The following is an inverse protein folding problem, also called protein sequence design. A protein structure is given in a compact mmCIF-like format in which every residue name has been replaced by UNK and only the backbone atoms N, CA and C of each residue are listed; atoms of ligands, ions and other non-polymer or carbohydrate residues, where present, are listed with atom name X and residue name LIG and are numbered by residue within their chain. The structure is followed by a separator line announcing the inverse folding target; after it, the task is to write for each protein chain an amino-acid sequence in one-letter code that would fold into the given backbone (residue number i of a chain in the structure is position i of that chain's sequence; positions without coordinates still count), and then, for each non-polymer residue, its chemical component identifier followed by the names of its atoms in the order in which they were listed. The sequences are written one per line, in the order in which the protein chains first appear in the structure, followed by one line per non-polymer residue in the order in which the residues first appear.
data_IF_970643630512
#
_entry.id   IF_970643630512
#
_cell.length_a   1.000
_cell.length_b   1.000
_cell.length_c   1.000
_cell.angle_alpha   90.00
_cell.angle_beta   90.00
_cell.angle_gamma   90.00
#
_symmetry.space_group_name_H-M   'P 1'
#
loop_
_entity.id
_entity.type
_entity.pdbx_description
1 polymer ?
#
# COMPACT_ATOMS: atom_id res chain seq x y z
N UNK A 1 10.07 3.13 -9.03
CA UNK A 1 8.87 2.90 -9.47
C UNK A 1 8.86 4.70 -10.45
N UNK A 2 8.05 4.77 -11.27
CA UNK A 2 7.56 5.95 -11.60
C UNK A 2 6.39 5.95 -10.91
N UNK A 3 5.66 6.93 -10.05
CA UNK A 3 4.94 6.92 -9.10
C UNK A 3 4.23 7.12 -9.76
N UNK A 4 3.57 6.03 -9.45
CA UNK A 4 2.16 5.57 -10.07
C UNK A 4 1.03 6.23 -9.29
N UNK A 5 1.03 7.74 -8.66
CA UNK A 5 0.14 8.50 -8.15
C UNK A 5 -1.37 8.85 -9.23
N UNK A 6 -0.94 8.90 -10.64
CA UNK A 6 -2.29 7.97 -11.33
C UNK A 6 -3.31 6.34 -10.71
N UNK A 7 -3.87 6.77 -9.48
CA UNK A 7 -4.93 5.71 -9.38
C UNK A 7 -5.71 4.68 -10.09
N UNK A 8 -5.97 5.65 -11.15
CA UNK A 8 -6.18 5.38 -12.61
C UNK A 8 -5.82 4.53 -13.55
N UNK A 9 -4.55 4.69 -13.36
CA UNK A 9 -3.12 3.83 -14.34
C UNK A 9 -2.44 2.58 -13.19
N UNK A 10 -2.62 2.50 -12.56
CA UNK A 10 -1.79 1.98 -11.27
C UNK A 10 -2.32 0.17 -11.59
N UNK A 11 -0.93 -0.47 -11.17
CA UNK A 11 -1.70 -2.12 -11.63
C UNK A 11 -2.65 -2.60 -10.44
N UNK A 12 -3.25 -3.52 -10.43
CA UNK A 12 -4.10 -4.23 -9.46
C UNK A 12 -3.16 -4.60 -8.40
N UNK A 13 -2.05 -4.78 -8.27
CA UNK A 13 -0.76 -5.48 -7.89
C UNK A 13 0.10 -4.47 -7.09
N UNK A 14 0.02 -3.46 -7.51
CA UNK A 14 0.92 -2.16 -6.48
C UNK A 14 0.44 -1.87 -5.23
N UNK A 15 1.01 -2.29 -4.20
CA UNK A 15 0.86 -2.01 -3.07
C UNK A 15 1.33 -0.50 -2.87
N UNK A 16 0.68 -0.25 -1.99
CA UNK A 16 0.42 1.37 -1.50
C UNK A 16 0.16 2.60 -2.22
N UNK A 17 -0.29 2.78 -3.28
CA UNK A 17 -0.65 3.53 -4.12
C UNK A 17 -1.91 4.35 -3.51
N UNK A 18 -3.00 3.42 -2.78
CA UNK A 18 -4.23 3.81 -1.99
C UNK A 18 -3.35 5.04 -0.49
N UNK A 19 -2.80 4.19 -0.04
CA UNK A 19 -2.03 4.46 1.19
C UNK A 19 -1.53 6.03 0.99
N UNK A 20 -0.13 5.91 -0.23
CA UNK A 20 0.34 6.88 -0.53
C UNK A 20 -0.36 8.07 -0.86
N UNK A 21 -1.41 8.11 -1.39
CA UNK A 21 -1.87 9.15 -1.59
C UNK A 21 -2.75 9.65 -0.67
N UNK A 22 -3.87 8.58 0.01
CA UNK A 22 -4.32 9.06 1.17
C UNK A 22 -3.24 9.48 2.27
N UNK A 23 -1.96 9.65 2.37
CA UNK A 23 -0.97 10.22 3.58
C UNK A 23 -1.05 11.44 2.94
N UNK A 24 -0.72 11.49 1.50
CA UNK A 24 -0.51 13.24 0.60
C UNK A 24 -1.59 14.16 1.21
N UNK A 25 -2.55 13.46 0.97
CA UNK A 25 -3.51 14.88 1.11
C UNK A 25 -3.69 14.51 2.53
N UNK A 26 -3.76 13.79 3.57
CA UNK A 26 -3.97 13.84 5.18
C UNK A 26 -2.94 14.85 5.49
N UNK A 27 -1.53 14.88 4.82
CA UNK A 27 -1.11 15.96 5.78
C UNK A 27 -0.88 17.46 4.79
N UNK A 28 -1.73 17.31 3.38
CA UNK A 28 -1.84 18.78 3.00
C UNK A 28 -3.34 19.22 4.05
N UNK A 29 -4.18 18.29 4.05
CA UNK A 29 -5.59 18.95 5.04
C UNK A 29 -4.87 19.40 6.61
N UNK A 30 -3.90 18.77 6.97
CA UNK A 30 -3.60 19.19 8.57
C UNK A 30 -2.45 20.24 8.31
N UNK A 31 -2.68 21.22 7.37
CA UNK A 31 -1.53 22.47 7.05
C UNK A 31 -0.57 21.89 6.99
N UNK A 32 0.49 20.74 6.78
CA UNK A 32 1.84 20.31 5.97
C UNK A 32 2.21 21.32 4.78
N UNK A 33 2.91 21.42 4.45
CA UNK A 33 3.54 21.54 3.52
C UNK A 33 4.54 20.82 2.75
N UNK A 34 4.00 20.26 1.54
CA UNK A 34 4.62 18.65 1.45
C UNK A 34 4.82 19.08 -0.26
N UNK A 35 6.54 18.80 -0.16
CA UNK A 35 7.31 18.58 -1.60
C UNK A 35 7.30 17.04 -1.84
N UNK A 36 7.52 16.72 -3.15
CA UNK A 36 8.09 15.82 -3.48
C UNK A 36 9.02 15.56 -4.22
N UNK A 37 10.19 14.98 -4.02
CA UNK A 37 11.50 14.74 -4.29
C UNK A 37 11.59 13.53 -5.50
N UNK A 38 10.57 14.07 -6.85
CA UNK A 38 11.09 12.61 -7.43
C UNK A 38 11.19 13.35 -9.14
N UNK A 39 11.26 11.90 -9.98
CA UNK A 39 11.95 12.57 -11.27
C UNK A 39 10.68 12.18 -12.37
N UNK A 40 9.61 11.99 -11.72
CA UNK A 40 8.75 12.06 -13.43
C UNK A 40 8.81 13.11 -14.19
N UNK A 41 9.19 12.54 -15.81
CA UNK A 41 9.30 13.72 -16.36
C UNK A 41 8.39 14.37 -16.54
N UNK A 42 8.30 15.79 -17.09
CA UNK A 42 7.43 16.85 -17.14
C UNK A 42 6.85 16.38 -18.62
N UNK A 43 7.30 15.91 -19.52
CA UNK A 43 6.39 15.59 -20.94
C UNK A 43 5.11 15.37 -20.38
N UNK A 44 4.19 16.38 -21.52
CA UNK A 44 2.64 16.73 -20.78
C UNK A 44 1.92 15.41 -20.78
N UNK A 45 2.49 14.49 -19.58
CA UNK A 45 1.18 14.09 -19.32
C UNK A 45 0.74 14.99 -18.19
N UNK A 46 -0.39 15.24 -18.33
CA UNK A 46 -0.88 16.38 -16.86
C UNK A 46 -1.42 15.65 -15.92
N UNK A 47 0.18 14.95 -14.83
CA UNK A 47 0.16 14.42 -13.65
C UNK A 47 -0.77 15.42 -12.98
N UNK A 48 -2.10 14.82 -12.87
CA UNK A 48 -3.12 15.19 -12.19
C UNK A 48 -2.82 14.09 -10.87
N UNK A 49 -1.93 14.73 -9.75
CA UNK A 49 -2.12 14.28 -8.04
C UNK A 49 -3.15 13.49 -7.94
N UNK A 50 -4.29 14.22 -8.00
CA UNK A 50 -5.33 12.92 -7.53
C UNK A 50 -6.68 13.51 -8.94
N UNK A 51 -7.14 12.46 -9.46
CA UNK A 51 -8.17 13.04 -10.34
C UNK A 51 -9.72 12.97 -9.86
N UNK A 52 -10.37 13.68 -8.85
CA UNK A 52 -11.32 13.77 -8.37
C UNK A 52 -11.88 14.77 -8.28
N UNK A 53 -13.48 15.09 -9.34
CA UNK A 53 -14.40 15.34 -8.66
C UNK A 53 -15.51 15.25 -9.93
N UNK A 54 -16.94 15.19 -9.09
CA UNK A 54 -18.07 15.33 -9.82
C UNK A 54 -18.78 16.10 -11.19
N UNK A 55 -18.57 15.10 -12.21
CA UNK A 55 -19.70 15.04 -13.05
C UNK A 55 -20.81 14.17 -13.29
N UNK A 56 -21.95 14.24 -12.97
CA UNK A 56 -22.21 13.06 -14.11
C UNK A 56 -22.28 12.40 -15.16
N UNK A 57 -21.47 11.41 -15.47
CA UNK A 57 -21.33 10.47 -17.11
C UNK A 57 -20.77 9.32 -16.12
N UNK A 58 -20.87 7.99 -16.43
CA UNK A 58 -20.08 7.07 -15.93
C UNK A 58 -19.03 6.60 -16.78
N UNK A 59 -18.21 7.32 -17.81
CA UNK A 59 -17.50 7.48 -18.76
C UNK A 59 -16.20 8.58 -18.64
N UNK A 60 -16.65 9.60 -18.03
CA UNK A 60 -16.02 10.72 -17.87
C UNK A 60 -15.10 11.60 -16.42
N UNK A 61 -13.39 11.22 -16.24
CA UNK A 61 -13.18 11.69 -15.08
C UNK A 61 -12.90 12.55 -15.16
N UNK A 62 -13.53 13.78 -14.06
CA UNK A 62 -12.33 15.21 -14.56
C UNK A 62 -11.41 15.47 -13.12
N UNK A 63 -10.50 16.06 -13.53
CA UNK A 63 -9.05 16.44 -12.49
C UNK A 63 -9.16 17.51 -11.80
N UNK A 64 -9.22 17.42 -10.75
CA UNK A 64 -8.57 17.99 -9.95
C UNK A 64 -7.36 18.04 -8.96
N UNK A 65 -6.31 19.43 -8.74
CA UNK A 65 -5.07 19.62 -8.42
C UNK A 65 -5.18 19.49 -7.03
N UNK A 66 -4.51 18.75 -6.16
CA UNK A 66 -4.18 19.62 -4.74
C UNK A 66 -3.23 20.53 -5.56
N UNK A 67 -3.13 21.52 -5.40
CA UNK A 67 -2.54 22.73 -5.56
C UNK A 67 -1.54 23.27 -5.01
N UNK A 68 -1.48 22.38 -3.36
CA UNK A 68 -0.66 22.36 -2.64
C UNK A 68 0.41 21.57 -2.32
N UNK A 69 0.78 20.42 -3.30
CA UNK A 69 2.24 19.75 -3.48
C UNK A 69 3.00 20.32 -4.63
N UNK A 70 4.21 20.58 -4.23
CA UNK A 70 5.55 20.95 -5.14
C UNK A 70 5.78 19.63 -5.52
N UNK A 71 6.24 20.02 -7.09
CA UNK A 71 7.47 18.33 -7.64
C UNK A 71 8.53 19.45 -8.01
N UNK A 72 9.58 19.00 -6.99
CA UNK A 72 10.64 19.57 -7.03
C UNK A 72 11.69 17.96 -7.67
N UNK A 73 11.88 18.22 -9.23
CA UNK A 73 12.63 17.20 -10.05
C UNK A 73 14.17 17.62 -10.01
N UNK A 74 14.53 18.44 -9.63
CA UNK A 74 15.88 19.13 -9.63
C UNK A 74 16.52 19.88 -8.74
N UNK A 75 15.68 19.59 -6.91
CA UNK A 75 16.70 19.61 -6.18
C UNK A 75 17.90 19.06 -5.85
N UNK A 76 18.61 19.81 -5.10
CA UNK A 76 20.02 19.02 -4.87
C UNK A 76 20.34 18.59 -3.56
N UNK A 77 19.07 19.26 -2.75
CA UNK A 77 19.59 18.79 -1.04
C UNK A 77 17.82 18.72 -0.85
N UNK A 78 17.57 18.20 0.10
CA UNK A 78 16.10 18.91 0.98
C UNK A 78 16.19 19.91 1.21
N UNK A 79 14.58 20.46 1.33
CA UNK A 79 14.52 22.00 1.82
C UNK A 79 13.16 21.41 2.38
N UNK A 80 13.20 21.08 3.95
CA UNK A 80 12.31 20.29 3.85
C UNK A 80 12.62 20.31 5.91
N UNK A 81 11.58 20.33 6.76
CA UNK A 81 11.79 20.12 8.41
C UNK A 81 12.03 18.83 8.84
N UNK A 82 11.42 17.95 7.75
CA UNK A 82 10.89 16.04 7.66
C UNK A 82 11.12 15.40 6.40
N UNK A 83 11.93 14.93 6.59
CA UNK A 83 12.57 13.66 5.36
C UNK A 83 11.49 12.16 5.42
N UNK A 84 10.55 12.10 4.84
CA UNK A 84 9.41 11.37 4.59
C UNK A 84 9.59 10.11 3.34
N UNK A 85 9.71 9.26 3.99
CA UNK A 85 10.43 8.09 2.64
C UNK A 85 9.40 6.80 2.64
N UNK A 86 8.80 6.63 1.89
CA UNK A 86 8.33 5.91 1.44
C UNK A 86 9.13 3.88 1.22
N UNK A 87 8.55 3.36 1.58
CA UNK A 87 9.18 2.11 1.41
C UNK A 87 10.68 1.72 -0.10
N UNK A 88 11.91 1.33 0.58
CA UNK A 88 12.55 0.57 -0.49
C UNK A 88 12.95 0.92 -1.79
N UNK A 89 13.31 2.18 -2.03
CA UNK A 89 13.88 2.58 -3.53
C UNK A 89 14.16 1.20 -4.35
N UNK A 90 13.69 1.11 -5.11
CA UNK A 90 14.62 -0.02 -5.87
C UNK A 90 15.77 0.21 -7.07
N UNK A 91 16.01 -0.98 -7.43
CA UNK A 91 17.23 -0.29 -8.38
C UNK A 91 17.12 0.06 -9.91
N UNK A 92 15.71 0.62 -9.90
CA UNK A 92 15.50 1.19 -11.01
C UNK A 92 15.90 2.26 -11.87
N UNK A 93 16.95 2.23 -12.96
CA UNK A 93 17.87 3.35 -12.88
C UNK A 93 17.06 3.91 -14.18
N UNK A 94 17.38 5.66 -13.91
CA UNK A 94 16.73 6.53 -14.89
C UNK A 94 18.02 7.21 -15.38
N UNK A 95 17.53 7.61 -16.76
CA UNK A 95 18.76 8.79 -17.75
C UNK A 95 18.40 9.77 -17.22
N UNK A 96 19.50 10.99 -16.89
CA UNK A 96 19.41 12.37 -16.59
C UNK A 96 19.85 13.08 -17.49
N UNK A 97 19.64 13.18 -18.54
CA UNK A 97 20.02 14.20 -19.68
C UNK A 97 20.92 15.67 -19.63
N UNK A 98 20.23 15.79 -18.66
CA UNK A 98 20.63 17.46 -17.73
C UNK A 98 21.81 16.97 -16.28
N UNK A 99 22.17 16.12 -15.67
CA UNK A 99 22.55 15.58 -14.91
C UNK A 99 23.70 14.58 -14.72
N UNK A 100 24.53 14.67 -16.28
CA UNK A 100 25.92 13.94 -16.63
C UNK A 100 26.89 14.65 -15.81
N UNK A 101 26.79 16.15 -15.43
CA UNK A 101 27.68 17.11 -14.94
C UNK A 101 27.55 16.86 -12.88
N UNK A 102 26.49 16.06 -12.63
CA UNK A 102 26.57 16.39 -11.09
C UNK A 102 26.88 14.27 -10.97
N UNK A 103 26.39 13.60 -11.63
CA UNK A 103 27.03 12.32 -11.49
C UNK A 103 28.09 11.59 -12.86
N UNK A 104 28.87 12.25 -13.41
CA UNK A 104 29.58 12.14 -14.11
C UNK A 104 30.63 10.82 -14.25
N UNK A 105 30.70 10.03 -13.17
CA UNK A 105 31.09 8.37 -12.89
C UNK A 105 29.63 7.31 -13.20
N UNK A 106 28.63 8.04 -12.89
CA UNK A 106 27.30 7.09 -13.81
C UNK A 106 26.95 7.12 -15.56
N UNK A 107 27.55 8.06 -15.62
CA UNK A 107 27.84 8.08 -17.17
C UNK A 107 25.44 8.90 -17.57
N UNK A 108 25.16 9.31 -16.60
CA UNK A 108 23.95 10.02 -16.57
C UNK A 108 22.70 9.10 -16.32
N UNK A 109 23.15 7.77 -15.88
CA UNK A 109 22.40 6.56 -15.33
C UNK A 109 22.23 6.75 -13.86
N UNK A 110 21.10 7.11 -13.23
CA UNK A 110 21.44 6.72 -11.65
C UNK A 110 20.02 6.19 -11.15
N UNK A 111 19.86 5.08 -10.10
CA UNK A 111 19.39 4.52 -9.72
C UNK A 111 18.32 5.30 -8.41
N UNK A 112 16.99 5.24 -8.52
CA UNK A 112 16.40 5.40 -7.21
C UNK A 112 16.98 5.81 -5.90
N UNK A 113 17.33 4.16 -5.82
CA UNK A 113 17.82 4.34 -4.49
C UNK A 113 19.13 5.28 -4.23
N UNK A 114 20.47 5.30 -5.31
CA UNK A 114 21.15 6.45 -5.00
C UNK A 114 20.64 7.60 -4.94
N UNK A 115 19.97 8.21 -5.96
CA UNK A 115 18.98 9.24 -5.60
C UNK A 115 18.51 9.43 -4.19
N UNK A 116 17.92 8.69 -3.69
CA UNK A 116 17.53 8.64 -2.13
C UNK A 116 18.39 9.06 -1.24
N UNK A 117 19.77 8.27 -1.06
CA UNK A 117 20.39 7.70 -0.57
C UNK A 117 21.39 9.44 -0.71
N UNK A 118 21.61 10.28 -1.63
CA UNK A 118 21.95 11.13 -1.70
C UNK A 118 21.33 12.60 -1.37
N UNK A 119 19.49 12.50 -1.26
CA UNK A 119 19.30 13.41 -0.49
C UNK A 119 19.38 13.06 1.13
N UNK A 120 18.68 11.83 1.44
CA UNK A 120 19.34 11.61 2.91
C UNK A 120 21.02 12.21 3.34
N UNK A 121 22.22 12.23 2.86
CA UNK A 121 22.81 12.45 2.76
C UNK A 121 23.64 13.79 3.12
N UNK A 122 22.48 14.61 2.28
CA UNK A 122 22.14 16.09 2.43
C UNK A 122 21.33 16.81 3.44
N UNK A 123 20.57 15.63 4.05
CA UNK A 123 19.86 16.00 4.59
C UNK A 123 20.02 16.11 6.59
N UNK A 124 19.70 17.06 7.71
CA UNK A 124 19.79 16.96 8.69
C UNK A 124 18.90 17.45 9.04
N UNK A 125 18.22 16.48 11.24
CA UNK A 125 16.92 16.33 11.28
C UNK A 125 16.30 14.95 11.25
N UNK A 126 14.73 15.03 11.33
CA UNK A 126 14.06 13.67 11.16
C UNK A 126 13.92 13.41 10.34
N UNK A 127 13.42 12.34 10.14
CA UNK A 127 13.75 11.24 9.08
C UNK A 127 12.85 9.65 8.98
N UNK A 128 11.64 10.20 8.62
CA UNK A 128 10.69 9.44 9.14
C UNK A 128 10.69 8.20 7.79
N UNK A 129 10.51 6.97 7.97
CA UNK A 129 10.71 6.01 7.36
C UNK A 129 9.47 5.04 7.26
N UNK A 130 8.46 5.14 5.86
CA UNK A 130 6.95 4.26 6.16
C UNK A 130 7.07 3.19 5.70
N UNK A 131 6.81 1.91 6.19
CA UNK A 131 7.18 0.56 5.61
C UNK A 131 5.80 0.09 5.88
N UNK A 132 5.29 0.18 4.60
CA UNK A 132 3.85 -0.85 4.20
C UNK A 132 3.68 -1.68 3.47
N UNK A 133 4.72 -2.48 3.30
CA UNK A 133 4.74 -4.02 2.23
C UNK A 133 5.37 -4.98 3.24
N UNK A 134 4.81 -5.78 3.86
CA UNK A 134 5.66 -6.61 4.60
C UNK A 134 6.86 -7.85 3.94
N UNK A 135 6.97 -7.74 2.34
CA UNK A 135 7.63 -8.53 1.59
C UNK A 135 8.75 -7.44 1.55
N UNK A 136 8.67 -5.89 1.57
CA UNK A 136 10.20 -5.16 1.28
C UNK A 136 10.79 -4.70 2.80
N UNK A 137 10.90 -5.91 3.64
CA UNK A 137 11.12 -6.06 4.88
C UNK A 137 12.98 -5.34 4.99
N UNK A 138 13.20 -4.50 4.71
CA UNK A 138 14.51 -3.48 4.78
C UNK A 138 14.29 -2.32 4.46
N UNK A 139 14.14 -1.29 5.04
CA UNK A 139 14.47 0.62 4.60
C UNK A 139 14.81 1.07 3.57
N UNK A 140 15.54 -0.04 2.93
CA UNK A 140 16.57 0.35 1.89
C UNK A 140 16.32 -0.57 0.47
N UNK A 141 15.43 -1.51 0.27
CA UNK A 141 15.15 -2.84 0.18
C UNK A 141 15.86 -3.65 -0.47
N UNK A 142 15.96 -4.76 -1.05
CA UNK A 142 16.98 -5.63 -0.90
C UNK A 142 18.16 -5.56 -1.95
N UNK A 143 18.95 -4.42 -1.15
CA UNK A 143 20.08 -4.61 -1.72
C UNK A 143 21.28 -5.31 -0.91
N UNK A 144 21.12 -6.54 -1.62
CA UNK A 144 22.24 -7.40 -0.51
C UNK A 144 22.18 -9.08 -1.55
N UNK A 145 21.78 -9.29 -2.58
CA UNK A 145 23.00 -10.33 -3.18
C UNK A 145 24.34 -9.55 -3.55
N UNK A 146 24.87 -9.58 -2.99
CA UNK A 146 26.82 -9.59 -3.04
C UNK A 146 26.90 -9.36 -4.02
N UNK A 147 26.37 -8.05 -4.69
CA UNK A 147 27.72 -7.69 -6.23
C UNK A 147 28.62 -7.11 -5.60
N UNK A 148 29.44 -7.86 -5.11
CA UNK A 148 30.80 -7.28 -4.94
C UNK A 148 31.20 -6.85 -6.04
N UNK A 149 31.70 -5.32 -5.98
CA UNK A 149 32.30 -4.30 -7.23
C UNK A 149 30.83 -3.69 -7.74
N UNK A 150 29.68 -3.71 -7.17
CA UNK A 150 28.90 -2.44 -7.52
C UNK A 150 29.33 -1.15 -6.80
N UNK A 151 29.22 -0.03 -7.49
CA UNK A 151 29.56 1.24 -7.24
C UNK A 151 27.77 1.46 -6.06
N UNK A 152 26.88 0.67 -6.61
CA UNK A 152 25.77 1.54 -5.81
C UNK A 152 25.24 0.56 -5.05
N UNK A 153 26.04 -0.46 -4.40
CA UNK A 153 25.88 -1.56 -3.31
C UNK A 153 25.65 -0.82 -1.92
N UNK A 154 24.45 -1.10 -1.35
CA UNK A 154 24.04 -1.09 0.45
C UNK A 154 25.45 -0.61 1.32
N UNK A 155 26.18 -1.70 0.92
CA UNK A 155 27.25 -1.41 1.99
C UNK A 155 28.33 -0.25 1.39
N UNK A 156 28.07 -0.16 -0.15
CA UNK A 156 29.37 1.13 -0.92
C UNK A 156 29.11 2.15 -0.39
N UNK A 157 27.47 2.29 -0.37
CA UNK A 157 26.71 3.95 -0.18
C UNK A 157 26.64 4.15 1.42
N UNK A 158 26.63 3.56 1.93
CA UNK A 158 26.71 3.84 3.66
C UNK A 158 28.47 3.94 4.28
N UNK A 159 29.20 3.39 3.50
CA UNK A 159 30.76 3.80 3.89
C UNK A 159 30.86 4.82 3.18
N UNK A 160 30.17 5.62 2.13
CA UNK A 160 30.64 6.54 1.46
C UNK A 160 29.84 8.13 2.03
N UNK A 161 28.81 7.68 2.20
CA UNK A 161 27.50 8.83 2.61
C UNK A 161 27.66 8.97 4.34
N UNK A 162 26.96 10.08 4.97
CA UNK A 162 26.81 10.58 6.19
C UNK A 162 25.09 9.84 6.21
N UNK A 163 24.63 8.90 6.04
CA UNK A 163 22.92 8.39 6.20
C UNK A 163 22.66 8.88 7.56
N UNK A 164 23.93 8.31 8.35
CA UNK A 164 22.85 8.07 10.15
C UNK A 164 23.55 8.99 10.57
N UNK A 165 24.25 9.82 10.11
CA UNK A 165 24.81 11.62 11.30
C UNK A 165 24.10 12.53 11.09
N UNK A 166 23.81 13.08 12.45
CA UNK A 166 22.99 14.36 12.19
C UNK A 166 21.24 14.17 11.91
N UNK A 167 21.05 12.94 11.96
CA UNK A 167 19.30 12.03 12.03
C UNK A 167 19.10 11.64 12.93
N UNK A 168 17.68 11.71 13.15
CA UNK A 168 17.12 10.65 14.26
C UNK A 168 15.72 9.83 13.40
N UNK A 169 16.40 8.60 13.54
CA UNK A 169 15.10 7.82 12.87
C UNK A 169 14.16 7.40 13.17
N UNK A 170 12.45 7.41 12.48
CA UNK A 170 11.75 6.72 12.72
C UNK A 170 11.36 5.88 11.62
N UNK A 171 10.70 4.46 12.48
CA UNK A 171 9.56 3.87 11.34
C UNK A 171 8.56 3.90 11.51
N UNK A 172 7.85 4.03 10.26
CA UNK A 172 6.09 4.72 10.80
C UNK A 172 5.85 2.90 9.93
N UNK A 173 5.07 1.95 10.34
CA UNK A 173 4.76 0.90 10.03
C UNK A 173 3.13 0.46 10.23
N UNK A 174 2.09 -0.64 8.73
CA UNK A 174 1.20 -1.16 9.22
C UNK A 174 1.28 -2.39 9.76
N UNK A 175 2.33 -3.02 9.89
CA UNK A 175 2.53 -3.81 10.77
C UNK A 175 3.02 -4.43 12.27
N UNK A 176 2.54 -5.07 12.52
CA UNK A 176 3.38 -5.01 14.34
C UNK A 176 4.82 -4.97 14.47
N UNK A 177 5.28 -3.68 15.11
CA UNK A 177 6.56 -3.43 14.57
C UNK A 177 7.49 -4.15 15.72
N UNK A 178 6.90 -4.65 16.87
CA UNK A 178 7.79 -5.67 17.45
C UNK A 178 8.34 -7.13 16.93
N UNK A 179 6.68 -7.74 16.14
CA UNK A 179 7.38 -8.82 15.56
C UNK A 179 8.35 -8.60 14.71
N UNK A 180 8.34 -7.78 13.64
CA UNK A 180 8.99 -7.28 12.43
C UNK A 180 10.48 -6.75 13.34
N UNK A 181 10.67 -6.37 14.26
CA UNK A 181 12.33 -5.82 15.40
C UNK A 181 12.63 -7.55 15.24
N UNK A 182 11.65 -8.32 16.08
CA UNK A 182 12.04 -9.58 16.45
C UNK A 182 12.58 -10.81 15.79
N UNK A 183 11.81 -10.89 14.01
CA UNK A 183 12.23 -11.33 12.76
C UNK A 183 13.16 -10.43 12.86
N UNK A 184 13.49 -9.36 12.38
CA UNK A 184 14.37 -8.94 11.41
C UNK A 184 15.76 -8.58 11.98
N UNK A 185 15.49 -7.99 13.35
CA UNK A 185 16.96 -8.32 14.29
C UNK A 185 17.38 -9.47 13.89
N UNK A 186 17.33 -10.44 13.74
CA UNK A 186 18.22 -11.60 13.96
C UNK A 186 18.97 -11.72 12.65
N UNK A 187 18.08 -11.28 11.47
CA UNK A 187 19.21 -11.24 10.51
C UNK A 187 20.40 -10.34 10.37
N UNK A 188 21.81 -11.15 9.81
CA UNK A 188 23.02 -9.96 10.10
C UNK A 188 22.82 -8.97 8.98
N UNK A 189 22.15 -7.93 9.22
CA UNK A 189 22.08 -6.69 8.46
C UNK A 189 21.81 -5.56 9.37
N UNK A 190 22.70 -4.49 9.31
CA UNK A 190 22.73 -3.46 10.25
C UNK A 190 21.15 -2.77 9.33
N UNK A 191 20.35 -2.24 10.09
CA UNK A 191 19.39 -1.03 9.70
C UNK A 191 18.75 -0.98 10.25
N UNK A 192 17.29 -1.92 11.74
CA UNK A 192 16.65 -2.15 12.22
C UNK A 192 17.43 -0.93 13.63
N UNK A 193 18.38 -1.20 13.86
CA UNK A 193 19.21 -0.54 15.19
C UNK A 193 19.31 0.62 14.64
N UNK A 194 18.96 1.84 13.86
CA UNK A 194 19.16 2.85 13.41
C UNK A 194 17.88 3.50 14.08
N UNK A 195 16.51 2.70 14.16
CA UNK A 195 15.84 3.75 14.52
C UNK A 195 15.37 4.14 15.78
N UNK A 196 15.12 4.99 16.11
CA UNK A 196 15.47 5.46 17.89
C UNK A 196 13.63 5.82 17.84
N UNK A 197 12.82 5.15 17.49
CA UNK A 197 11.04 5.13 17.82
C UNK A 197 10.71 4.43 16.67
N UNK A 198 9.31 4.12 17.17
CA UNK A 198 8.59 2.96 16.07
C UNK A 198 6.94 3.00 16.03
N UNK A 199 6.31 3.66 15.57
CA UNK A 199 4.90 3.88 15.04
C UNK A 199 3.87 2.63 14.55
N UNK A 200 3.33 1.83 14.93
CA UNK A 200 2.19 1.66 14.48
C UNK A 200 1.28 2.34 13.57
N UNK A 201 1.01 1.95 12.67
CA UNK A 201 -0.60 3.31 11.80
C UNK A 201 -1.57 2.46 11.29
N UNK A 202 -2.60 1.94 11.55
CA UNK A 202 -3.69 0.79 11.15
C UNK A 202 -4.27 1.29 9.53
N UNK A 203 -4.35 0.03 8.82
CA UNK A 203 -4.89 0.57 7.65
C UNK A 203 -6.15 1.45 7.53
N UNK A 204 -5.79 2.75 7.05
CA UNK A 204 -6.28 3.63 6.87
C UNK A 204 -7.18 4.21 5.00
N UNK A 205 -8.36 4.76 5.16
CA UNK A 205 -8.81 4.88 4.12
C UNK A 205 -8.91 6.60 3.48
N UNK A 206 -9.40 7.20 2.76
CA UNK A 206 -9.35 8.22 2.35
C UNK A 206 -10.91 8.13 1.85
N UNK A 207 -11.69 9.29 2.05
CA UNK A 207 -13.37 9.66 1.09
C UNK A 207 -12.58 10.26 -0.17
N UNK A 208 -11.90 10.74 -0.51
CA UNK A 208 -11.21 11.47 -1.51
C UNK A 208 -10.90 10.22 -2.43
N UNK A 209 -10.18 9.51 -2.09
CA UNK A 209 -9.70 8.26 -3.04
C UNK A 209 -10.37 7.29 -2.81
N UNK A 210 -10.40 6.41 -1.84
CA UNK A 210 -11.65 5.53 -1.41
C UNK A 210 -13.03 5.18 -1.71
N UNK A 211 -13.35 5.99 -2.52
CA UNK A 211 -14.74 6.44 -2.39
C UNK A 211 -15.58 5.53 -2.43
N UNK A 212 -16.62 5.05 -1.45
CA UNK A 212 -17.30 3.76 -1.18
C UNK A 212 -18.18 4.15 -2.08
N UNK A 213 -18.66 2.93 -2.78
CA UNK A 213 -19.63 2.39 -3.67
C UNK A 213 -20.81 2.01 -2.75
N UNK A 214 -22.03 2.07 -3.13
CA UNK A 214 -22.90 0.91 -3.07
C UNK A 214 -22.99 -0.34 -2.89
N UNK A 215 -23.24 -1.38 -2.46
CA UNK A 215 -23.62 -2.68 -2.87
C UNK A 215 -24.51 -2.85 -4.09
N UNK A 216 -24.17 -3.35 -4.56
CA UNK A 216 -25.10 -3.96 -5.64
C UNK A 216 -26.47 -4.62 -5.81
N UNK A 217 -27.48 -4.26 -5.86
CA UNK A 217 -28.72 -5.42 -5.73
C UNK A 217 -28.58 -6.70 -5.72
N UNK A 218 -27.73 -7.19 -7.68
CA UNK A 218 -27.86 -8.05 -7.68
C UNK A 218 -26.37 -8.63 -8.03
N UNK A 219 -25.44 -8.58 -7.23
CA UNK A 219 -23.89 -8.62 -7.42
C UNK A 219 -23.92 -10.43 -8.74
N UNK A 220 -22.97 -9.96 -9.13
CA UNK A 220 -22.35 -11.63 -10.27
C UNK A 220 -21.94 -12.59 -9.52
N UNK A 221 -21.11 -12.53 -8.32
CA UNK A 221 -20.39 -13.20 -7.37
C UNK A 221 -21.26 -13.49 -6.38
N UNK A 222 -20.96 -14.42 -5.52
CA UNK A 222 -20.85 -14.88 -4.25
C UNK A 222 -19.47 -13.99 -3.66
N UNK A 223 -18.81 -14.95 -4.38
CA UNK A 223 -17.67 -14.60 -3.44
C UNK A 223 -16.37 -14.22 -4.34
N UNK A 224 -15.63 -12.85 -4.12
CA UNK A 224 -14.70 -12.24 -4.58
C UNK A 224 -13.29 -12.36 -3.93
N UNK A 225 -12.10 -12.91 -4.46
CA UNK A 225 -10.94 -12.52 -4.36
C UNK A 225 -9.50 -12.08 -5.03
N UNK A 226 -8.85 -11.09 -5.20
CA UNK A 226 -7.97 -11.02 -5.25
C UNK A 226 -6.27 -10.77 -4.55
N UNK A 227 -5.91 -11.40 -5.50
CA UNK A 227 -4.28 -11.36 -5.13
C UNK A 227 -3.50 -12.19 -6.04
N UNK A 228 -2.39 -11.98 -5.60
CA UNK A 228 -1.12 -13.34 -6.66
C UNK A 228 -0.76 -14.63 -6.08
N UNK A 229 -0.87 -15.43 -6.37
CA UNK A 229 -0.73 -16.75 -5.91
C UNK A 229 1.19 -16.47 -5.19
N UNK A 230 0.68 -17.11 -4.52
CA UNK A 230 1.88 -18.03 -3.59
C UNK A 230 1.58 -19.32 -2.42
N UNK A 231 2.26 -19.85 -1.94
CA UNK A 231 2.16 -21.21 -1.82
C UNK A 231 0.65 -21.15 -0.52
N UNK A 232 0.91 -20.26 0.63
CA UNK A 232 0.47 -20.07 1.48
C UNK A 232 -1.20 -19.94 1.09
N UNK A 233 -1.24 -18.42 0.39
CA UNK A 233 -2.41 -18.17 0.31
C UNK A 233 -3.45 -19.23 -1.03
N UNK A 234 -2.38 -19.86 -1.55
CA UNK A 234 -3.46 -20.96 -2.42
C UNK A 234 -3.79 -22.23 -1.99
N UNK A 235 -3.02 -22.43 -0.64
CA UNK A 235 -4.01 -23.23 0.42
C UNK A 235 -4.48 -23.30 1.20
N UNK A 236 -4.97 -21.91 1.94
CA UNK A 236 -5.69 -21.42 2.30
C UNK A 236 -6.81 -20.94 1.64
N UNK A 237 -7.25 -20.50 0.47
CA UNK A 237 -7.75 -20.61 -0.32
C UNK A 237 -9.07 -22.07 -0.79
N UNK A 238 -7.82 -22.80 -1.09
CA UNK A 238 -8.39 -24.25 -1.49
C UNK A 238 -9.52 -24.71 -0.47
N UNK A 239 -8.53 -24.50 0.76
CA UNK A 239 -9.13 -24.85 2.50
C UNK A 239 -10.88 -23.95 2.27
N UNK A 240 -10.79 -22.59 2.31
CA UNK A 240 -11.98 -21.90 2.59
C UNK A 240 -12.75 -22.18 1.47
N UNK A 241 -12.50 -22.23 0.05
CA UNK A 241 -13.39 -22.15 -0.97
C UNK A 241 -13.77 -23.40 -1.87
N UNK A 242 -13.44 -24.48 -1.71
CA UNK A 242 -14.17 -25.81 -1.72
C UNK A 242 -15.28 -25.96 -1.80
N UNK A 243 -16.35 -25.56 -1.26
CA UNK A 243 -17.60 -25.60 -0.85
C UNK A 243 -18.43 -24.24 -1.98
N UNK A 244 -17.80 -23.41 -2.32
CA UNK A 244 -18.20 -22.27 -3.40
C UNK A 244 -18.20 -22.60 -4.34
N UNK A 245 -19.45 -22.21 -4.85
CA UNK A 245 -20.00 -22.85 -6.81
C UNK A 245 -19.15 -21.44 -7.54
N UNK A 246 -20.49 -20.17 -6.78
CA UNK A 246 -19.92 -19.25 -7.57
C UNK A 246 -19.17 -17.99 -6.91
N UNK A 247 -17.93 -17.68 -7.41
CA UNK A 247 -17.07 -16.69 -6.86
C UNK A 247 -16.12 -17.10 -8.43
N UNK A 248 -15.23 -15.49 -7.67
CA UNK A 248 -14.23 -15.34 -9.14
C UNK A 248 -13.11 -14.76 -8.42
N UNK A 249 -12.03 -14.86 -9.45
CA UNK A 249 -10.52 -14.07 -8.63
C UNK A 249 -9.80 -13.64 -9.63
N UNK A 250 -9.21 -12.33 -9.38
CA UNK A 250 -8.39 -11.63 -10.19
C UNK A 250 -7.19 -11.50 -9.77
N UNK A 251 -6.07 -11.30 -11.09
CA UNK A 251 -4.74 -11.11 -10.02
C UNK A 251 -4.07 -12.50 -10.85
N UNK A 252 -2.24 -12.72 -10.22
CA UNK A 252 -1.50 -13.27 -11.04
C UNK A 252 -1.98 -15.06 -10.81
N UNK A 253 -2.34 -15.58 -11.13
CA UNK A 253 -2.37 -17.09 -10.79
C UNK A 253 -2.23 -18.10 -12.05
N UNK A 254 -1.34 -19.27 -11.19
CA UNK A 254 -1.02 -20.00 -12.40
C UNK A 254 -1.77 -21.42 -12.23
N UNK A 255 -2.71 -21.49 -11.29
CA UNK A 255 -3.19 -22.58 -10.71
C UNK A 255 -4.73 -22.35 -10.84
N UNK A 256 -5.62 -23.04 -10.79
CA UNK A 256 -7.36 -23.38 -10.72
C UNK A 256 -7.31 -23.11 -9.16
N UNK A 257 -8.24 -22.26 -8.50
CA UNK A 257 -8.59 -22.14 -7.50
C UNK A 257 -9.79 -22.86 -7.07
N UNK A 258 -10.24 -24.63 -6.73
CA UNK A 258 -11.35 -24.80 -6.49
C UNK A 258 -11.95 -24.53 -7.99
N UNK A 259 -13.47 -24.72 -7.79
CA UNK A 259 -14.69 -23.70 -8.66
C UNK A 259 -14.57 -22.30 -9.25
N UNK A 260 -13.76 -21.77 -8.92
CA UNK A 260 -13.59 -20.27 -8.71
C UNK A 260 -13.38 -20.27 -10.44
N UNK A 261 -13.83 -18.37 -10.49
CA UNK A 261 -13.47 -18.29 -12.17
C UNK A 261 -12.17 -17.30 -11.61
N UNK A 262 -11.12 -17.95 -12.77
CA UNK A 262 -10.10 -17.20 -12.59
C UNK A 262 -10.18 -16.24 -13.64
N UNK A 263 -10.15 -15.12 -13.18
CA UNK A 263 -10.17 -13.74 -14.47
C UNK A 263 -9.09 -13.27 -15.08
N UNK A 264 -7.92 -13.81 -14.09
CA UNK A 264 -6.79 -13.19 -14.81
C UNK A 264 -6.41 -11.93 -14.05
N UNK A 265 -5.37 -11.49 -14.79
CA UNK A 265 -4.94 -9.85 -14.18
C UNK A 265 -6.11 -9.04 -15.11
N UNK A 266 -6.96 -8.65 -14.83
CA UNK A 266 -8.07 -7.30 -15.18
C UNK A 266 -7.61 -6.29 -14.27
N UNK A 267 -8.05 -5.33 -15.17
CA UNK A 267 -8.00 -3.51 -15.36
C UNK A 267 -7.10 -3.27 -14.33
N UNK A 268 -7.11 -1.90 -13.80
CA UNK A 268 -6.34 -1.23 -13.15
C UNK A 268 -6.90 -0.98 -11.33
N UNK A 269 -5.93 -0.19 -10.29
CA UNK A 269 -6.16 -0.26 -9.09
C UNK A 269 -7.72 0.01 -8.92
N UNK A 270 -8.14 0.81 -9.43
CA UNK A 270 -9.45 1.50 -9.35
C UNK A 270 -10.50 0.33 -9.73
N UNK A 271 -10.51 -0.84 -10.78
CA UNK A 271 -11.41 -1.37 -11.24
C UNK A 271 -11.37 -3.23 -10.12
N UNK A 272 -10.19 -2.67 -9.00
CA UNK A 272 -10.69 -3.74 -7.54
C UNK A 272 -11.84 -3.46 -7.36
N UNK A 273 -12.38 -2.00 -6.93
CA UNK A 273 -13.47 -1.65 -6.53
C UNK A 273 -14.26 -2.24 -6.59
N UNK A 274 -14.43 -2.14 -8.31
CA UNK A 274 -15.72 -2.66 -9.61
C UNK A 274 -15.91 -3.45 -9.42
N UNK A 275 -14.96 -4.37 -9.04
CA UNK A 275 -14.72 -6.00 -8.65
C UNK A 275 -15.45 -6.78 -7.85
N UNK A 276 -14.95 -6.05 -6.34
CA UNK A 276 -15.62 -6.20 -5.61
C UNK A 276 -17.18 -5.70 -5.49
N UNK A 277 -17.38 -4.60 -6.07
CA UNK A 277 -18.88 -4.41 -6.15
C UNK A 277 -20.01 -5.30 -6.71
N UNK A 278 -18.82 -6.07 -7.37
CA UNK A 278 -19.94 -7.19 -8.52
C UNK A 278 -20.08 -8.82 -7.41
N UNK A 279 -19.74 -8.55 -6.31
CA UNK A 279 -19.66 -9.63 -5.06
C UNK A 279 -20.83 -9.55 -4.06
N UNK A 280 -20.88 -10.05 -3.14
CA UNK A 280 -21.69 -10.34 -2.00
C UNK A 280 -20.97 -10.19 -1.07
N UNK A 281 -19.78 -11.13 -0.75
CA UNK A 281 -18.57 -11.06 0.08
C UNK A 281 -16.93 -10.79 -0.77
N UNK A 282 -16.37 -10.08 0.02
CA UNK A 282 -14.99 -10.18 -0.56
C UNK A 282 -14.30 -10.47 0.62
N UNK A 283 -12.96 -11.48 0.19
CA UNK A 283 -12.67 -12.31 1.05
C UNK A 283 -10.95 -11.50 1.18
N UNK A 284 -10.71 -11.23 2.40
CA UNK A 284 -9.19 -10.85 2.71
C UNK A 284 -8.67 -11.75 3.65
N UNK A 285 -7.33 -12.16 2.92
CA UNK A 285 -6.37 -12.96 3.22
C UNK A 285 -4.78 -12.91 3.15
N UNK A 286 -3.93 -12.73 4.47
CA UNK A 286 -2.94 -12.47 4.04
C UNK A 286 -2.26 -13.60 3.54
N UNK A 287 -0.84 -12.61 3.07
CA UNK A 287 0.11 -13.92 2.49
C UNK A 287 0.99 -14.64 3.97
N UNK A 288 1.71 -15.47 3.87
CA UNK A 288 2.67 -16.01 5.40
C UNK A 288 2.82 -14.63 6.16
N UNK A 289 3.61 -13.88 5.16
CA UNK A 289 4.55 -12.86 5.79
C UNK A 289 3.78 -12.20 6.77
N UNK A 290 3.08 -11.29 6.00
CA UNK A 290 1.87 -10.16 6.67
C UNK A 290 1.15 -10.81 7.40
N UNK A 291 1.02 -12.40 7.98
CA UNK A 291 0.06 -12.86 8.94
C UNK A 291 1.20 -12.91 10.14
N UNK A 292 2.04 -13.58 9.92
CA UNK A 292 3.22 -13.13 10.77
C UNK A 292 4.00 -12.06 11.77
N UNK A 293 3.86 -11.04 10.61
CA UNK A 293 3.94 -9.31 10.88
C UNK A 293 2.66 -8.62 11.60
N UNK A 294 1.79 -9.55 11.78
CA UNK A 294 0.02 -8.88 11.66
C UNK A 294 -0.36 -7.45 10.92
N UNK A 295 0.25 -8.40 9.87
CA UNK A 295 -0.09 -7.09 9.01
C UNK A 295 -1.43 -6.55 7.93
N UNK A 296 -2.48 -5.76 8.40
CA UNK A 296 -3.60 -5.78 7.59
C UNK A 296 -3.08 -5.22 5.93
N UNK A 297 -3.41 -5.85 4.80
CA UNK A 297 -3.27 -4.95 3.81
C UNK A 297 -4.36 -4.04 3.09
N UNK A 298 -4.60 -2.96 2.33
CA UNK A 298 -5.34 -2.38 2.14
C UNK A 298 -6.60 -2.57 1.21
N UNK A 299 -6.52 -4.21 0.65
CA UNK A 299 -7.58 -4.97 0.42
C UNK A 299 -8.88 -4.74 0.96
N UNK A 300 -8.52 -4.64 2.46
CA UNK A 300 -9.38 -4.45 3.59
C UNK A 300 -10.23 -3.15 2.88
N UNK A 301 -9.90 -2.20 2.94
CA UNK A 301 -10.55 -1.09 2.38
C UNK A 301 -11.22 -1.11 1.17
N UNK A 302 -10.04 -1.74 0.33
CA UNK A 302 -10.95 -1.70 -1.44
C UNK A 302 -11.74 -2.52 -1.39
N UNK A 303 -12.35 -4.14 -0.24
CA UNK A 303 -13.34 -4.65 -0.19
C UNK A 303 -14.67 -4.03 0.29
N UNK A 304 -14.37 -3.33 1.12
CA UNK A 304 -15.38 -2.43 2.05
C UNK A 304 -15.73 -1.46 1.05
N UNK A 305 -15.07 -0.51 0.96
CA UNK A 305 -15.45 0.50 -0.39
C UNK A 305 -15.58 0.22 -1.64
N UNK A 306 -15.71 -1.06 -1.61
CA UNK A 306 -15.97 -1.78 -3.22
C UNK A 306 -17.80 -1.58 -3.26
N UNK A 307 -18.21 -1.90 -1.76
CA UNK A 307 -19.83 -2.31 -1.13
C UNK A 307 -19.79 -3.74 -1.43
N UNK A 308 -18.58 -4.70 -0.88
CA UNK A 308 -19.06 -5.82 -0.57
C UNK A 308 -19.06 -5.84 1.20
N UNK A 309 -19.41 -7.19 1.43
CA UNK A 309 -19.14 -7.53 2.68
C UNK A 309 -17.74 -8.35 3.14
N UNK A 310 -16.32 -7.36 4.02
CA UNK A 310 -15.67 -8.30 3.65
C UNK A 310 -15.41 -9.33 5.11
N UNK A 311 -14.84 -10.13 4.65
CA UNK A 311 -14.75 -11.27 5.59
C UNK A 311 -13.52 -11.51 5.29
N UNK A 312 -12.68 -12.08 6.92
CA UNK A 312 -11.27 -12.04 6.95
C UNK A 312 -10.86 -13.23 7.57
N UNK A 313 -9.46 -13.76 7.42
CA UNK A 313 -9.27 -15.31 7.91
C UNK A 313 -7.67 -14.70 8.06
N UNK A 314 -7.20 -15.95 9.04
CA UNK A 314 -5.90 -16.02 9.15
C UNK A 314 -5.15 -14.79 9.93
N UNK A 315 -5.68 -13.74 10.36
CA UNK A 315 -5.16 -12.87 11.12
C UNK A 315 -5.34 -13.16 12.61
N UNK A 316 -4.34 -12.63 13.67
CA UNK A 316 -4.68 -13.13 15.31
C UNK A 316 -5.52 -11.86 15.43
N UNK A 317 -5.76 -11.86 17.05
CA UNK A 317 -7.09 -11.66 17.19
C UNK A 317 -6.76 -10.02 17.80
N UNK A 318 -5.74 -9.56 18.37
CA UNK A 318 -5.23 -8.18 17.87
C UNK A 318 -5.23 -7.40 17.02
N UNK A 319 -5.42 -8.23 15.58
CA UNK A 319 -5.80 -7.56 13.96
C UNK A 319 -7.44 -7.58 14.03
N UNK A 320 -7.37 -8.37 14.31
CA UNK A 320 -9.32 -9.02 14.29
C UNK A 320 -10.05 -7.62 14.96
N UNK A 321 -9.53 -6.94 16.42
CA UNK A 321 -10.05 -6.38 17.37
C UNK A 321 -10.16 -4.83 17.19
N UNK A 322 -8.65 -4.79 16.35
CA UNK A 322 -8.67 -3.09 15.74
C UNK A 322 -9.39 -2.58 14.40
N UNK A 323 -9.81 -3.44 14.02
CA UNK A 323 -10.44 -3.21 12.94
C UNK A 323 -12.05 -3.69 13.70
N UNK A 324 -12.84 -4.53 14.24
CA UNK A 324 -13.99 -4.30 14.91
C UNK A 324 -14.05 -5.28 14.08
N UNK A 325 -13.23 -6.80 13.41
CA UNK A 325 -13.95 -7.62 12.55
C UNK A 325 -14.45 -8.84 13.11
N UNK A 326 -14.76 -9.15 14.15
CA UNK A 326 -14.74 -10.13 15.05
C UNK A 326 -15.85 -11.12 14.53
N UNK A 327 -17.16 -10.10 13.81
CA UNK A 327 -18.56 -11.33 12.97
C UNK A 327 -18.15 -11.50 12.16
N UNK A 328 -16.89 -11.25 11.22
CA UNK A 328 -16.22 -11.35 10.12
C UNK A 328 -15.36 -12.59 9.51
N UNK A 329 -14.84 -12.94 11.12
CA UNK A 329 -13.89 -14.39 10.70
C UNK A 329 -14.36 -15.11 10.20
N UNK A 330 -13.59 -15.93 9.22
CA UNK A 330 -13.78 -17.28 8.43
C UNK A 330 -12.75 -17.97 8.43
N UNK A 331 -13.03 -19.19 9.23
CA UNK A 331 -11.79 -20.25 9.48
C UNK A 331 -11.82 -21.71 8.72
N UNK A 332 -12.78 -21.51 8.33
CA UNK A 332 -13.08 -22.84 7.56
C UNK A 332 -14.46 -22.78 6.69
N UNK A 333 -14.54 -23.50 5.74
CA UNK A 333 -15.06 -23.66 4.29
C UNK A 333 -16.89 -23.29 5.14
N UNK A 334 -17.21 -24.22 6.28
CA UNK A 334 -18.40 -24.24 6.34
C UNK A 334 -18.86 -22.60 6.64
N UNK A 335 -17.75 -22.30 7.50
CA UNK A 335 -17.85 -21.09 7.76
C UNK A 335 -18.33 -19.72 7.27
N UNK A 336 -17.26 -19.69 6.01
CA UNK A 336 -17.49 -19.33 4.91
C UNK A 336 -18.71 -19.19 4.51
N UNK A 337 -19.31 -20.84 4.15
CA UNK A 337 -20.58 -21.09 2.98
C UNK A 337 -21.81 -20.89 3.77
N UNK A 338 -21.72 -20.62 5.25
CA UNK A 338 -22.79 -19.89 6.27
C UNK A 338 -23.05 -18.52 6.03
N UNK A 339 -21.11 -17.97 6.22
CA UNK A 339 -21.51 -16.49 5.84
C UNK A 339 -21.90 -15.86 4.97
N UNK A 340 -21.63 -16.61 3.58
CA UNK A 340 -22.10 -15.77 2.15
C UNK A 340 -23.67 -15.98 2.16
N UNK A 341 -24.24 -17.27 2.85
CA UNK A 341 -26.00 -17.45 2.52
C UNK A 341 -25.90 -16.47 3.37
N UNK A 342 -25.84 -15.94 4.84
CA UNK A 342 -26.07 -15.07 5.46
C UNK A 342 -26.33 -13.79 4.86
N UNK A 343 -25.49 -13.36 4.37
CA UNK A 343 -24.85 -11.80 3.27
C UNK A 343 -26.39 -11.75 2.31
N UNK A 344 -26.51 -12.95 1.70
CA UNK A 344 -27.37 -13.03 -0.04
C UNK A 344 -28.66 -13.23 0.80
N UNK A 345 -29.02 -13.20 1.98
CA UNK A 345 -30.31 -13.78 2.17
C UNK A 345 -30.98 -12.18 2.67
N UNK A 346 -29.82 -11.21 3.14
CA UNK A 346 -29.92 -9.21 3.33
C UNK A 346 -30.57 -9.08 2.58
N UNK A 347 -31.70 -8.13 2.28
CA UNK A 347 -32.17 -7.17 1.63
C UNK A 347 -30.77 -6.26 1.20
N UNK A 348 -31.33 -5.21 0.16
CA UNK A 348 -29.84 -4.18 0.02
C UNK A 348 -29.96 -3.43 1.00
N UNK A 349 -30.63 -2.74 1.67
CA UNK A 349 -30.42 -2.19 2.52
C UNK A 349 -30.19 -1.90 3.73
N UNK A 350 -30.24 -3.44 4.15
CA UNK A 350 -29.24 -4.18 5.12
C UNK A 350 -27.57 -4.54 4.91
N UNK A 351 -27.77 -4.78 3.61
CA UNK A 351 -26.13 -5.11 3.36
C UNK A 351 -25.31 -3.48 3.27
N UNK A 352 -26.59 -2.42 2.73
CA UNK A 352 -25.67 -0.93 3.10
C UNK A 352 -25.53 -0.49 4.35
N UNK A 353 -25.95 -1.10 4.95
CA UNK A 353 -26.13 -0.51 6.28
C UNK A 353 -24.84 -1.57 7.36
N UNK A 354 -24.72 -3.56 6.77
CA UNK A 354 -23.32 -3.47 7.21
C UNK A 354 -22.07 -3.08 6.39
N UNK A 355 -21.99 -2.54 5.12
CA UNK A 355 -20.95 -1.84 4.27
C UNK A 355 -20.65 -0.80 5.36
N UNK A 356 -21.41 -0.07 5.23
CA UNK A 356 -21.19 1.16 6.31
C UNK A 356 -21.10 0.98 7.86
N UNK A 357 -21.32 0.14 8.72
CA UNK A 357 -20.89 0.00 10.15
C UNK A 357 -19.23 -0.71 9.62
N UNK A 358 -19.24 -1.63 8.70
CA UNK A 358 -17.70 -2.03 8.33
C UNK A 358 -16.69 -0.90 8.34
N UNK A 359 -17.44 0.40 7.47
CA UNK A 359 -16.31 0.71 6.77
C UNK A 359 -16.42 2.34 8.18
N UNK A 360 -16.99 2.25 9.21
CA UNK A 360 -17.04 2.88 10.30
C UNK A 360 -15.84 2.74 11.30
N UNK A 361 -15.62 1.38 11.28
CA UNK A 361 -14.23 0.86 12.44
C UNK A 361 -13.05 1.30 11.70
N UNK A 362 -13.14 1.44 10.18
CA UNK A 362 -11.74 1.87 9.49
C UNK A 362 -11.28 3.77 9.83
N UNK A 363 -10.50 4.06 10.16
CA UNK A 363 -10.02 5.22 10.53
C UNK A 363 -9.67 5.86 9.22
N UNK A 364 -9.65 7.01 8.60
CA UNK A 364 -9.08 8.02 7.60
C UNK A 364 -7.93 8.43 7.96
N UNK A 365 -7.12 8.85 7.13
CA UNK A 365 -5.82 8.94 7.36
C UNK A 365 -5.64 10.41 7.50
N UNK A 366 -6.82 10.87 7.21
CA UNK A 366 -6.98 12.44 7.66
C UNK A 366 -7.24 12.49 8.83
N UNK A 367 -7.47 11.43 10.21
CA UNK A 367 -7.58 10.91 11.28
C UNK A 367 -6.65 10.73 12.47
N UNK A 368 -5.84 10.49 11.45
CA UNK A 368 -4.27 9.99 12.29
C UNK A 368 -3.67 11.27 12.61
N UNK A 369 -3.22 11.40 13.79
CA UNK A 369 -2.28 12.33 14.22
C UNK A 369 -0.65 12.49 13.44
N UNK A 370 -0.92 13.03 12.31
CA UNK A 370 0.19 13.46 11.63
C UNK A 370 1.37 14.25 12.37
N UNK A 371 0.90 15.31 13.25
CA UNK A 371 1.63 16.35 14.03
C UNK A 371 2.61 15.50 15.10
N UNK A 372 1.84 14.69 15.55
CA UNK A 372 2.53 13.89 17.05
C UNK A 372 3.33 12.54 16.08
N UNK A 373 3.17 12.29 14.59
CA UNK A 373 4.36 11.02 14.51
C UNK A 373 4.98 11.86 13.79
N UNK A 374 5.00 13.23 13.06
CA UNK A 374 6.25 13.64 12.42
C UNK A 374 6.66 14.74 13.03
N UNK A 375 6.70 14.95 14.68
CA UNK A 375 7.52 15.89 15.66
C UNK A 375 8.58 14.84 16.32
N UNK A 376 9.83 15.25 16.53
CA UNK A 376 11.23 14.48 17.26
C UNK A 376 10.59 14.20 18.43
#
# INVERSE_FOLDING_TARGET
MPIDLDYSRASINTKGTDRRLGILEALVLQGFEVKIYSHVSSKPHKHSLLSMYDNINENEINYGFLDKIALEENARKPDCDVLFIENGPTNTSFRYPDRYNLYPHLNGEVSYIYRTFDMIDKFEGLVVYFQHDSSLYFPFGEIGRKVTNSPISFGSMTAKMDLYKNKHYKLVTTANAEKMIEKFSKLKRPSYSHFESWQHIPVCYSKNIDKPRMPKTNPQWDVAYVGTQDKFRLKQLEMLLKDIQNGAIIGKWNAQVCNMQMLGQRGKHADVYKFYNNAFVGLQIPNKLDMELDNMTSRLVQIICGGSVALVSNYSEDVINEYGLNNYVVNSAAELKVKVAEVKSLSLEQRQKLNIQQLSKLKQWVEVDWKQILRE
#
